data_IF_535110172527
#
_entry.id   IF_535110172527
#
_cell.length_a   1.000
_cell.length_b   1.000
_cell.length_c   1.000
_cell.angle_alpha   90.00
_cell.angle_beta   90.00
_cell.angle_gamma   90.00
#
_symmetry.space_group_name_H-M   'P 1'
#
loop_
_entity.id
_entity.type
_entity.pdbx_description
1 polymer ?
#
# COMPACT_ATOMS: atom_id res chain seq x y z
N UNK A 1 -38.21 47.07 -48.63
CA UNK A 1 -38.24 46.82 -47.46
C UNK A 1 -38.43 45.47 -46.89
N UNK A 2 -37.11 44.69 -47.09
CA UNK A 2 -37.06 44.12 -46.65
C UNK A 2 -35.81 43.71 -45.35
N UNK A 3 -36.25 43.18 -44.44
CA UNK A 3 -35.55 43.18 -43.02
C UNK A 3 -34.96 41.67 -43.60
N UNK A 4 -33.48 42.14 -43.77
CA UNK A 4 -32.25 41.18 -43.58
C UNK A 4 -31.63 41.08 -42.36
N UNK A 5 -32.06 39.64 -41.38
CA UNK A 5 -31.98 39.41 -40.18
C UNK A 5 -30.35 38.77 -40.66
N UNK A 6 -28.90 39.61 -39.46
CA UNK A 6 -27.87 39.03 -39.07
C UNK A 6 -27.58 38.19 -38.37
N UNK A 7 -27.54 37.24 -38.87
CA UNK A 7 -27.16 35.99 -37.60
C UNK A 7 -25.72 36.31 -37.20
N UNK A 8 -25.28 36.90 -36.34
CA UNK A 8 -24.33 37.19 -35.84
C UNK A 8 -23.77 35.91 -34.79
N UNK A 9 -22.57 34.99 -35.51
CA UNK A 9 -22.33 34.23 -34.72
C UNK A 9 -20.96 35.00 -33.57
N UNK A 10 -21.93 34.60 -32.20
CA UNK A 10 -20.65 34.92 -30.82
C UNK A 10 -19.64 34.38 -31.36
N UNK A 11 -18.70 34.94 -31.57
CA UNK A 11 -17.40 34.23 -31.45
C UNK A 11 -16.77 34.63 -29.30
N UNK A 12 -16.50 33.89 -28.80
CA UNK A 12 -15.90 34.31 -27.16
C UNK A 12 -14.59 34.09 -27.99
N UNK A 13 -14.13 35.45 -27.16
CA UNK A 13 -12.67 35.43 -27.01
C UNK A 13 -11.88 34.63 -26.23
N UNK A 14 -11.18 33.34 -26.56
CA UNK A 14 -10.34 32.90 -25.68
C UNK A 14 -8.85 33.92 -24.81
N UNK A 15 -9.75 33.99 -23.75
CA UNK A 15 -8.69 35.22 -23.05
C UNK A 15 -7.56 34.14 -22.83
N UNK A 16 -6.54 34.52 -22.84
CA UNK A 16 -4.97 33.69 -22.59
C UNK A 16 -4.99 34.56 -20.88
N UNK A 17 -5.34 33.51 -20.22
CA UNK A 17 -5.32 33.19 -18.59
C UNK A 17 -4.70 32.12 -18.03
N UNK A 18 -3.26 32.74 -17.43
CA UNK A 18 -2.40 31.32 -17.10
C UNK A 18 -3.26 30.56 -16.09
N UNK A 19 -2.87 29.05 -16.47
CA UNK A 19 -2.84 27.88 -15.73
C UNK A 19 -2.14 28.24 -14.92
N UNK A 20 -2.48 28.85 -13.99
CA UNK A 20 -1.74 29.42 -12.20
C UNK A 20 -2.33 27.63 -11.73
N UNK A 21 -1.17 27.23 -11.39
CA UNK A 21 -1.62 25.90 -10.48
C UNK A 21 -1.37 26.77 -9.10
N UNK A 22 -2.73 26.80 -8.68
CA UNK A 22 -2.95 27.38 -7.53
C UNK A 22 -2.58 26.62 -6.40
N UNK A 23 -1.15 26.91 -5.82
CA UNK A 23 -0.34 26.29 -4.81
C UNK A 23 -0.82 26.48 -3.90
N UNK A 24 -2.07 26.34 -3.31
CA UNK A 24 -2.54 26.10 -2.26
C UNK A 24 -1.34 25.03 -1.50
N UNK A 25 -0.58 25.71 -0.35
CA UNK A 25 0.05 25.27 0.48
C UNK A 25 -1.04 24.48 1.63
N UNK A 26 -1.32 23.45 1.70
CA UNK A 26 -2.08 22.76 2.32
C UNK A 26 -0.99 22.99 3.39
N UNK A 27 -1.41 23.32 4.72
CA UNK A 27 -0.87 23.69 5.54
C UNK A 27 -2.01 22.38 6.28
N UNK A 28 -1.25 20.87 5.97
CA UNK A 28 -1.80 19.88 5.81
C UNK A 28 -0.56 18.51 6.76
N UNK A 29 -0.59 19.01 8.21
CA UNK A 29 0.12 17.75 8.42
C UNK A 29 -1.26 16.80 8.85
N UNK A 30 -1.68 16.25 7.60
CA UNK A 30 -2.22 15.20 7.96
C UNK A 30 -1.12 13.74 7.99
N UNK A 31 -1.49 13.15 8.92
CA UNK A 31 -0.72 11.97 9.16
C UNK A 31 -0.28 11.06 7.87
N UNK A 32 0.81 11.50 6.67
CA UNK A 32 0.43 10.77 5.84
C UNK A 32 0.82 9.39 6.21
N UNK A 33 0.28 8.53 5.51
CA UNK A 33 0.32 6.79 5.62
C UNK A 33 1.85 6.82 4.99
N UNK A 34 2.33 5.60 5.86
CA UNK A 34 4.16 5.23 6.24
C UNK A 34 4.08 4.59 4.99
N UNK A 35 3.52 3.89 3.97
CA UNK A 35 3.84 3.62 2.56
C UNK A 35 3.60 4.71 1.54
N UNK A 36 3.22 5.87 1.53
CA UNK A 36 3.17 6.72 0.66
C UNK A 36 4.48 7.90 0.59
N UNK A 37 5.54 7.04 0.69
CA UNK A 37 7.06 7.62 0.41
C UNK A 37 7.03 8.72 -0.55
N UNK A 38 5.95 9.00 -1.43
CA UNK A 38 6.46 9.50 -3.00
C UNK A 38 6.79 11.24 -2.17
N UNK A 39 7.84 11.94 -3.00
CA UNK A 39 7.83 13.36 -2.62
C UNK A 39 8.82 13.27 -1.15
N UNK A 40 8.92 12.67 -0.33
CA UNK A 40 9.50 12.57 1.15
C UNK A 40 11.23 13.27 0.88
N UNK A 41 11.28 14.50 2.14
CA UNK A 41 12.55 15.20 1.95
C UNK A 41 13.72 14.60 2.01
N UNK A 42 13.26 13.30 3.06
CA UNK A 42 14.78 12.62 3.39
C UNK A 42 14.73 11.12 3.74
N UNK A 43 14.64 10.60 2.06
CA UNK A 43 15.28 9.15 1.28
C UNK A 43 16.90 8.88 1.03
N UNK A 44 17.73 9.56 1.55
CA UNK A 44 18.99 9.34 1.26
C UNK A 44 19.49 8.73 0.20
N UNK A 45 20.46 8.50 0.15
CA UNK A 45 21.19 7.65 -1.21
C UNK A 45 20.59 6.36 -1.11
N UNK A 46 20.03 5.30 -2.24
CA UNK A 46 19.75 4.28 -2.81
C UNK A 46 20.78 3.31 -2.35
N UNK A 47 20.70 2.62 -1.38
CA UNK A 47 21.62 1.17 -1.25
C UNK A 47 21.26 -0.01 -2.53
N UNK A 48 22.39 0.08 -3.59
CA UNK A 48 22.25 -1.02 -4.55
C UNK A 48 22.48 -2.50 -4.25
N UNK A 49 23.01 -2.56 -3.32
CA UNK A 49 23.52 -4.21 -2.76
C UNK A 49 22.38 -5.42 -2.79
N UNK A 50 22.81 -6.61 -3.64
CA UNK A 50 22.21 -7.55 -3.31
C UNK A 50 21.73 -7.68 -2.41
N UNK A 51 20.74 -8.70 -1.90
CA UNK A 51 19.82 -8.71 -0.20
C UNK A 51 19.39 -10.53 -0.76
N UNK A 52 20.53 -11.32 -0.14
CA UNK A 52 20.20 -12.89 0.22
C UNK A 52 19.11 -13.40 1.01
N UNK A 53 18.04 -13.87 0.08
CA UNK A 53 16.44 -14.38 0.95
C UNK A 53 16.90 -15.35 1.51
N UNK A 54 16.67 -15.19 2.88
CA UNK A 54 16.63 -16.16 3.74
C UNK A 54 15.18 -17.49 3.55
N UNK A 55 15.39 -18.04 4.24
CA UNK A 55 14.71 -19.71 3.98
C UNK A 55 13.09 -18.85 4.36
N UNK A 56 13.09 -18.07 5.78
CA UNK A 56 11.63 -17.76 5.98
C UNK A 56 10.84 -16.76 5.16
N UNK A 57 11.76 -15.61 4.30
CA UNK A 57 11.42 -14.82 3.42
C UNK A 57 10.67 -15.51 1.99
N UNK A 58 11.32 -16.36 1.56
CA UNK A 58 10.75 -17.54 0.71
C UNK A 58 10.07 -18.26 1.40
N UNK A 59 9.90 -18.69 2.37
CA UNK A 59 8.37 -19.48 2.80
C UNK A 59 7.46 -18.63 2.88
N UNK A 60 7.62 -17.32 3.31
CA UNK A 60 6.19 -16.31 3.38
C UNK A 60 5.64 -16.16 1.99
N UNK A 61 6.90 -15.79 1.19
CA UNK A 61 6.13 -15.49 -0.63
C UNK A 61 5.38 -16.99 -0.98
N UNK A 62 6.21 -18.05 -0.87
CA UNK A 62 5.22 -19.54 -0.65
C UNK A 62 4.34 -19.57 -0.49
N UNK A 63 3.94 -19.06 0.99
CA UNK A 63 2.81 -19.28 1.82
C UNK A 63 1.69 -18.37 0.57
N UNK A 64 1.89 -17.12 1.20
CA UNK A 64 1.37 -16.33 0.34
C UNK A 64 0.55 -16.71 -1.12
N UNK A 65 1.08 -17.44 -2.23
CA UNK A 65 1.31 -18.24 -2.91
C UNK A 65 0.37 -19.07 -3.13
N UNK A 66 0.54 -19.87 -2.12
CA UNK A 66 -0.51 -20.98 -2.15
C UNK A 66 -2.20 -20.64 -1.62
N UNK A 67 -2.06 -19.33 -0.65
CA UNK A 67 -3.64 -19.12 0.20
C UNK A 67 -4.14 -18.30 -0.86
N UNK A 68 -3.56 -17.23 -2.24
CA UNK A 68 -3.67 -16.52 -2.84
C UNK A 68 -3.73 -17.02 -4.41
N UNK A 69 -3.36 -17.94 -4.62
CA UNK A 69 -2.90 -19.23 -5.73
C UNK A 69 -4.65 -19.43 -6.29
N UNK A 70 -4.22 -20.19 -7.73
CA UNK A 70 -5.63 -20.67 -8.41
C UNK A 70 -5.96 -21.83 -7.47
N UNK A 71 -7.27 -21.59 -6.78
CA UNK A 71 -7.66 -23.30 -6.22
C UNK A 71 -8.22 -23.00 -4.76
N UNK A 72 -7.18 -21.55 -3.78
CA UNK A 72 -7.31 -21.57 -2.61
C UNK A 72 -8.22 -19.93 -2.47
N UNK A 73 -7.39 -19.12 -3.66
CA UNK A 73 -7.94 -17.48 -3.48
C UNK A 73 -8.65 -16.97 -2.25
N UNK A 74 -8.23 -16.76 -1.15
CA UNK A 74 -8.25 -17.03 0.87
C UNK A 74 -8.07 -15.14 0.20
N UNK A 75 -7.64 -14.63 -0.47
CA UNK A 75 -7.31 -12.82 -0.94
C UNK A 75 -6.81 -12.44 -2.34
N UNK A 76 -7.40 -11.07 -2.56
CA UNK A 76 -6.38 -10.76 -3.86
C UNK A 76 -5.52 -9.68 -3.16
N UNK A 77 -4.75 -9.48 -4.49
CA UNK A 77 -3.48 -8.86 -4.30
C UNK A 77 -3.73 -7.66 -3.17
N UNK A 78 -5.22 -7.20 -3.67
CA UNK A 78 -5.52 -5.80 -2.92
C UNK A 78 -5.91 -5.77 -1.56
N UNK A 79 -6.18 -6.92 -0.89
CA UNK A 79 -6.56 -7.36 0.32
C UNK A 79 -5.15 -7.31 1.52
N UNK A 80 -4.31 -7.91 0.44
CA UNK A 80 -2.58 -7.84 1.08
C UNK A 80 -2.36 -6.77 0.97
N UNK A 81 -2.25 -5.90 0.18
CA UNK A 81 -2.19 -4.40 0.41
C UNK A 81 -2.32 -3.40 1.45
N UNK A 82 -4.02 -3.78 1.23
CA UNK A 82 -4.46 -3.29 2.51
C UNK A 82 -4.08 -3.46 4.09
N UNK A 83 -4.05 -4.52 4.06
CA UNK A 83 -3.24 -5.00 5.51
C UNK A 83 -1.72 -4.68 5.33
N UNK A 84 -0.89 -4.77 4.78
CA UNK A 84 0.39 -4.11 4.64
C UNK A 84 0.03 -2.74 5.08
N UNK A 85 -0.88 -1.65 4.31
CA UNK A 85 -0.79 -0.39 4.67
C UNK A 85 -1.67 0.18 5.77
N UNK A 86 -2.30 -1.26 6.75
CA UNK A 86 -2.82 -0.96 8.07
C UNK A 86 -1.95 -0.89 8.96
N UNK A 87 -0.67 -1.70 8.79
CA UNK A 87 0.44 -1.53 9.77
C UNK A 87 0.95 -0.11 10.52
N UNK A 88 1.16 -0.21 11.60
CA UNK A 88 1.23 0.72 12.13
C UNK A 88 2.65 1.41 11.89
N UNK A 89 3.09 2.37 12.27
CA UNK A 89 4.16 3.69 11.54
C UNK A 89 5.27 2.80 11.86
N UNK A 90 5.60 2.50 13.42
CA UNK A 90 7.06 1.90 14.00
C UNK A 90 7.11 0.41 13.46
N UNK A 91 6.26 -0.69 13.56
CA UNK A 91 5.76 -1.57 13.05
C UNK A 91 6.41 -1.54 11.78
N UNK A 92 5.76 -0.96 10.64
CA UNK A 92 5.81 -0.94 8.99
C UNK A 92 7.56 -0.14 9.01
N UNK A 93 7.59 0.82 9.90
CA UNK A 93 9.53 1.16 9.78
C UNK A 93 10.46 0.27 10.21
N UNK A 94 10.15 -0.61 11.22
CA UNK A 94 11.23 -1.57 11.78
C UNK A 94 11.03 -3.04 11.29
N UNK A 95 9.70 -3.10 10.54
CA UNK A 95 10.05 -4.75 9.89
C UNK A 95 10.14 -4.43 8.46
N UNK A 96 11.06 -5.83 8.34
CA UNK A 96 11.33 -5.67 6.55
C UNK A 96 10.71 -5.90 5.83
N UNK A 97 10.90 -6.39 4.54
CA UNK A 97 9.95 -5.97 3.12
C UNK A 97 8.65 -7.75 3.95
N UNK A 98 9.34 -8.35 4.27
CA UNK A 98 8.98 -10.04 4.28
C UNK A 98 8.09 -9.91 5.39
N UNK A 99 8.82 -9.11 6.27
CA UNK A 99 8.17 -9.28 7.95
C UNK A 99 6.79 -8.28 7.60
N UNK A 100 6.40 -7.28 6.88
CA UNK A 100 4.93 -6.87 6.44
C UNK A 100 4.50 -7.60 5.54
N UNK A 101 4.89 -8.23 5.12
CA UNK A 101 4.19 -9.23 4.58
C UNK A 101 3.33 -10.65 5.61
N UNK A 102 4.47 -11.28 5.95
CA UNK A 102 4.02 -12.13 6.86
C UNK A 102 2.41 -11.68 7.81
N UNK A 103 3.03 -10.40 8.85
CA UNK A 103 2.14 -9.58 9.38
C UNK A 103 0.77 -9.30 8.85
N UNK A 104 0.74 -9.03 7.48
CA UNK A 104 -0.40 -8.92 6.56
C UNK A 104 -1.11 -10.08 6.50
N UNK A 105 -0.24 -11.76 5.82
CA UNK A 105 -1.06 -12.73 6.13
C UNK A 105 -1.79 -13.02 7.74
N UNK A 106 -1.08 -12.74 8.55
CA UNK A 106 -1.47 -13.54 9.84
C UNK A 106 -3.29 -12.37 9.95
N UNK A 107 -3.15 -11.37 9.60
CA UNK A 107 -3.94 -10.58 9.64
C UNK A 107 -5.44 -10.62 8.76
N UNK A 108 -5.04 -11.37 7.52
CA UNK A 108 -5.51 -11.53 6.79
C UNK A 108 -6.41 -13.24 7.34
N UNK A 109 -5.50 -13.74 7.08
CA UNK A 109 -5.81 -15.79 8.34
C UNK A 109 -7.20 -15.11 9.36
N UNK A 110 -7.11 -14.26 10.63
CA UNK A 110 -7.25 -14.20 11.50
C UNK A 110 -8.89 -13.53 11.01
N UNK A 111 -8.68 -12.36 10.51
CA UNK A 111 -9.90 -11.58 9.51
C UNK A 111 -10.95 -12.58 9.01
N UNK A 112 -10.31 -13.54 8.60
CA UNK A 112 -11.37 -14.78 7.56
C UNK A 112 -11.95 -15.97 8.51
N UNK A 113 -11.51 -16.01 10.35
CA UNK A 113 -11.77 -16.82 10.59
C UNK A 113 -10.62 -18.18 10.35
N UNK A 114 -9.88 -18.68 9.42
CA UNK A 114 -8.93 -19.39 9.40
C UNK A 114 -8.30 -19.73 10.10
N UNK A 115 -7.39 -18.82 11.05
CA UNK A 115 -7.21 -19.28 11.99
C UNK A 115 -7.65 -18.07 13.38
N UNK A 116 -7.36 -18.64 14.38
CA UNK A 116 -7.69 -17.27 15.83
C UNK A 116 -5.97 -17.05 15.99
N UNK A 117 -6.06 -15.82 16.96
CA UNK A 117 -4.46 -15.62 17.28
C UNK A 117 -4.15 -16.53 18.68
N UNK A 118 -4.93 -16.50 19.37
CA UNK A 118 -4.69 -17.85 20.14
C UNK A 118 -4.09 -18.63 19.65
N UNK A 119 -4.41 -19.33 18.74
CA UNK A 119 -4.12 -20.65 17.73
C UNK A 119 -2.47 -20.15 16.88
N UNK A 120 -2.22 -19.08 16.64
CA UNK A 120 -1.03 -18.68 16.38
C UNK A 120 -0.33 -18.43 17.43
N UNK A 121 0.02 -17.75 18.14
CA UNK A 121 0.27 -17.48 19.38
C UNK A 121 1.22 -18.52 20.35
N UNK A 122 0.27 -19.56 20.63
CA UNK A 122 0.64 -21.02 21.21
C UNK A 122 1.44 -22.02 19.89
N UNK A 123 1.17 -22.11 19.00
CA UNK A 123 2.06 -22.03 17.68
C UNK A 123 3.38 -21.66 18.24
N UNK A 124 3.24 -20.22 17.82
CA UNK A 124 4.77 -19.51 18.28
C UNK A 124 5.76 -19.86 19.12
N UNK A 125 4.73 -20.08 20.77
CA UNK A 125 5.34 -20.75 22.09
C UNK A 125 5.90 -21.86 21.96
N UNK A 126 5.23 -23.26 21.58
CA UNK A 126 5.39 -24.54 21.25
C UNK A 126 6.98 -24.29 20.12
N UNK A 127 7.23 -23.45 19.19
CA UNK A 127 8.17 -23.36 18.53
C UNK A 127 9.43 -22.46 18.97
N UNK A 128 9.23 -21.64 19.81
CA UNK A 128 10.08 -21.03 20.83
C UNK A 128 10.79 -22.33 21.55
N UNK A 129 10.06 -22.59 22.21
CA UNK A 129 10.65 -24.24 22.66
C UNK A 129 11.35 -25.60 22.47
N UNK A 130 11.16 -25.62 20.98
CA UNK A 130 11.66 -26.53 20.01
C UNK A 130 13.23 -25.93 19.17
N UNK A 131 13.30 -24.31 19.01
CA UNK A 131 14.39 -23.78 18.83
C UNK A 131 15.53 -23.68 20.44
N UNK A 132 15.32 -23.61 21.66
CA UNK A 132 15.95 -23.93 22.96
C UNK A 132 17.20 -25.08 22.94
#
# INVERSE_FOLDING_TARGET
MALTGDGGLHIIPLSSGAWACDSHSREGNMDRRVHDRGGWPEAGPINRGQHDLALWEKQTDALHRVLSGPGKHKWRVDELRRAIESIGRDEYESAGYYGRWITAIETLLVERGILSREEIDRRVEDTDEQVK
#
